data_IF_472811803469
#
_entry.id   IF_472811803469
#
_cell.length_a   1.000
_cell.length_b   1.000
_cell.length_c   1.000
_cell.angle_alpha   90.00
_cell.angle_beta   90.00
_cell.angle_gamma   90.00
#
_symmetry.space_group_name_H-M   'P 1'
#
loop_
_entity.id
_entity.type
_entity.pdbx_description
1 polymer ?
#
# COMPACT_ATOMS: atom_id res chain seq x y z
N UNK A 1 0.98 -16.42 7.74
CA UNK A 1 1.65 -15.26 7.24
C UNK A 1 2.21 -14.46 8.54
N UNK A 2 3.22 -14.85 9.20
CA UNK A 2 3.48 -14.93 10.57
C UNK A 2 3.96 -13.45 11.22
N UNK A 3 4.12 -12.60 10.15
CA UNK A 3 4.31 -10.77 10.49
C UNK A 3 3.36 -10.73 11.07
N UNK A 4 2.06 -10.93 10.94
CA UNK A 4 0.61 -10.54 11.66
C UNK A 4 0.01 -11.35 12.66
N UNK A 5 0.94 -12.20 13.05
CA UNK A 5 0.28 -13.52 14.00
C UNK A 5 0.96 -12.72 15.80
N UNK A 6 -0.34 -12.60 16.39
CA UNK A 6 0.25 -12.03 17.91
C UNK A 6 0.48 -13.64 18.34
N UNK A 7 1.41 -12.95 19.46
CA UNK A 7 2.14 -13.92 20.71
C UNK A 7 0.74 -15.36 21.04
N UNK A 8 -0.26 -15.24 21.39
CA UNK A 8 -1.41 -15.99 21.13
C UNK A 8 -1.75 -17.07 20.29
N UNK A 9 -0.72 -16.69 19.14
CA UNK A 9 -0.97 -17.00 17.71
C UNK A 9 -2.29 -16.84 17.16
N UNK A 10 -3.19 -15.61 17.34
CA UNK A 10 -4.26 -15.07 17.22
C UNK A 10 -3.98 -13.87 15.70
N UNK A 11 -4.70 -13.57 15.01
CA UNK A 11 -4.55 -12.29 14.08
C UNK A 11 -5.70 -11.52 13.75
N UNK A 12 -5.41 -10.02 13.92
CA UNK A 12 -7.19 -9.28 13.21
C UNK A 12 -7.30 -9.35 12.04
N UNK A 13 -8.13 -10.31 11.32
CA UNK A 13 -8.53 -10.13 9.78
C UNK A 13 -9.75 -9.00 9.62
N UNK A 14 -9.29 -8.49 8.80
CA UNK A 14 -10.48 -7.93 7.72
C UNK A 14 -10.78 -8.04 6.72
N UNK A 15 -12.15 -8.55 6.27
CA UNK A 15 -12.81 -8.93 4.98
C UNK A 15 -12.61 -7.43 3.91
N UNK A 16 -12.39 -7.91 2.77
CA UNK A 16 -12.80 -6.22 2.07
C UNK A 16 -14.05 -6.86 0.88
N UNK A 17 -14.95 -6.31 0.83
CA UNK A 17 -16.34 -6.27 -0.23
C UNK A 17 -16.51 -5.31 -0.78
N UNK A 18 -16.70 -5.96 -2.26
CA UNK A 18 -16.48 -4.71 -3.30
C UNK A 18 -17.83 -3.77 -2.93
N UNK A 19 -18.79 -4.12 -3.04
CA UNK A 19 -20.18 -3.32 -2.23
C UNK A 19 -19.26 -1.99 -1.23
N UNK A 20 -18.72 -2.03 -0.09
CA UNK A 20 -18.37 -1.09 0.70
C UNK A 20 -16.58 -0.67 0.27
N UNK A 21 -15.99 -1.27 -0.09
CA UNK A 21 -14.90 -0.58 0.01
C UNK A 21 -13.93 -0.75 -1.69
N UNK A 22 -14.95 -0.83 -2.59
CA UNK A 22 -14.52 -1.26 -4.27
C UNK A 22 -13.21 -0.84 -5.03
N UNK A 23 -12.65 0.46 -4.56
CA UNK A 23 -11.13 0.82 -4.91
C UNK A 23 -10.10 -0.44 -3.83
N UNK A 24 -9.96 -1.00 -2.95
CA UNK A 24 -9.41 -2.02 -2.32
C UNK A 24 -9.70 -3.04 -2.62
N UNK A 25 -10.44 -3.61 -2.89
CA UNK A 25 -11.41 -4.21 -3.31
C UNK A 25 -10.64 -5.31 -4.42
N UNK A 26 -10.63 -4.25 -5.94
CA UNK A 26 -10.18 -4.07 -7.15
C UNK A 26 -8.39 -4.69 -7.04
N UNK A 27 -7.70 -3.45 -6.21
CA UNK A 27 -6.14 -4.27 -5.31
C UNK A 27 -6.17 -5.18 -4.98
N UNK A 28 -7.02 -5.60 -4.15
CA UNK A 28 -6.39 -7.14 -3.92
C UNK A 28 -6.79 -8.31 -4.66
N UNK A 29 -7.55 -8.18 -6.15
CA UNK A 29 -8.38 -8.87 -6.92
C UNK A 29 -6.73 -8.71 -7.98
N UNK A 30 -6.07 -7.75 -7.75
CA UNK A 30 -5.54 -7.56 -8.80
C UNK A 30 -3.59 -7.85 -8.41
N UNK A 31 -4.04 -7.93 -6.91
CA UNK A 31 -2.46 -8.86 -6.22
C UNK A 31 -2.70 -9.93 -6.29
N UNK A 32 -3.86 -10.88 -6.07
CA UNK A 32 -4.23 -12.23 -6.06
C UNK A 32 -3.64 -12.47 -7.47
N UNK A 33 -4.25 -12.08 -8.80
CA UNK A 33 -3.59 -11.99 -10.16
C UNK A 33 -2.23 -12.80 -10.37
N UNK A 34 -1.63 -11.65 -9.49
CA UNK A 34 0.12 -11.63 -9.74
C UNK A 34 0.38 -12.61 -9.04
N UNK A 35 0.09 -12.58 -7.64
CA UNK A 35 0.64 -13.21 -6.32
C UNK A 35 -0.04 -14.81 -6.36
N UNK A 36 -1.46 -15.15 -7.00
CA UNK A 36 -1.83 -15.99 -6.12
C UNK A 36 -2.53 -15.88 -4.47
N UNK A 37 -2.27 -14.56 -4.55
CA UNK A 37 -2.70 -14.73 -2.51
C UNK A 37 -3.39 -13.46 -2.21
N UNK A 38 -4.89 -13.38 -2.33
CA UNK A 38 -5.46 -11.88 -1.86
C UNK A 38 -5.44 -11.58 -0.52
N UNK A 39 -3.87 -11.23 -0.06
CA UNK A 39 -4.15 -11.15 1.13
C UNK A 39 -3.00 -9.90 1.33
N UNK A 40 -3.53 -8.75 1.60
CA UNK A 40 -1.95 -7.23 2.26
C UNK A 40 -2.16 -7.41 3.95
N UNK A 41 -1.31 -7.09 4.33
CA UNK A 41 -1.11 -6.82 5.43
C UNK A 41 -1.37 -4.57 5.36
N UNK A 42 -2.38 -4.98 6.53
CA UNK A 42 -2.70 -3.07 6.30
C UNK A 42 -1.82 -2.93 7.70
N UNK A 43 -1.98 -1.39 8.26
CA UNK A 43 -1.25 -0.97 9.27
C UNK A 43 -1.21 0.66 9.05
N UNK A 44 -1.69 1.24 10.26
CA UNK A 44 -1.45 2.98 10.13
C UNK A 44 -0.60 3.48 9.12
N UNK A 45 -0.73 4.47 8.70
CA UNK A 45 -0.22 5.41 7.89
C UNK A 45 0.36 6.83 9.24
N UNK A 46 1.18 6.53 9.69
CA UNK A 46 2.06 7.46 10.49
C UNK A 46 3.76 7.10 10.81
N UNK A 47 4.11 7.95 11.64
CA UNK A 47 5.34 7.05 12.04
C UNK A 47 5.10 6.84 13.77
N UNK A 48 6.29 5.73 14.14
CA UNK A 48 6.14 5.73 15.65
C UNK A 48 5.87 6.76 16.56
N UNK A 49 4.99 6.86 17.04
CA UNK A 49 4.93 7.67 18.45
C UNK A 49 4.12 9.06 17.49
N UNK A 50 3.92 9.43 16.62
CA UNK A 50 2.61 10.49 15.63
C UNK A 50 1.22 10.04 15.83
N UNK A 51 0.45 11.10 15.15
CA UNK A 51 -1.00 10.53 14.57
C UNK A 51 -0.94 10.19 13.30
N UNK A 52 -1.96 9.53 13.28
CA UNK A 52 -2.47 9.15 11.85
C UNK A 52 -2.21 10.36 10.79
N UNK A 53 -1.79 10.11 9.61
CA UNK A 53 -1.72 11.08 8.93
C UNK A 53 -2.97 11.62 8.48
N UNK A 54 -3.14 12.82 8.42
CA UNK A 54 -4.24 13.54 7.96
C UNK A 54 -4.33 14.49 6.49
N UNK A 55 -3.31 14.93 6.64
CA UNK A 55 -3.13 16.11 5.34
C UNK A 55 -2.36 15.70 4.32
N UNK A 56 -2.60 15.55 2.64
CA UNK A 56 -1.54 15.51 1.65
C UNK A 56 -0.10 15.90 2.36
N UNK A 57 0.32 17.13 2.87
CA UNK A 57 1.53 17.41 3.48
C UNK A 57 1.95 16.63 4.24
N UNK A 58 1.51 16.44 5.08
CA UNK A 58 1.83 15.06 6.29
C UNK A 58 2.29 13.57 5.34
N UNK A 59 1.89 13.80 4.62
CA UNK A 59 1.75 12.30 4.03
C UNK A 59 3.34 12.09 3.25
N UNK A 60 3.31 13.56 2.32
CA UNK A 60 4.28 13.84 2.12
C UNK A 60 5.58 13.64 2.42
N UNK A 61 5.39 14.61 3.80
CA UNK A 61 6.79 14.52 4.49
C UNK A 61 7.16 13.19 4.97
N UNK A 62 6.08 12.27 5.99
CA UNK A 62 6.14 11.02 6.06
C UNK A 62 6.98 10.29 5.23
N UNK A 63 5.95 10.12 4.18
CA UNK A 63 7.22 9.81 3.17
C UNK A 63 8.67 10.01 2.29
N UNK A 64 9.04 11.10 2.51
CA UNK A 64 10.16 11.69 1.98
C UNK A 64 11.11 11.25 3.57
N UNK A 65 10.44 10.87 4.71
CA UNK A 65 11.53 11.32 5.80
C UNK A 65 11.07 9.50 6.69
N UNK A 66 10.75 8.55 5.87
CA UNK A 66 10.70 7.03 6.30
C UNK A 66 11.48 6.32 4.88
N UNK A 67 11.29 4.93 5.40
CA UNK A 67 11.44 3.98 4.59
C UNK A 67 10.77 3.58 3.72
N UNK A 68 9.32 4.29 3.22
CA UNK A 68 8.17 4.03 2.47
C UNK A 68 8.76 4.02 0.95
N UNK A 69 8.44 3.26 0.16
CA UNK A 69 9.15 3.03 -1.01
C UNK A 69 8.03 4.01 -1.98
N UNK A 70 6.88 3.80 -1.95
CA UNK A 70 5.68 4.27 -2.83
C UNK A 70 4.51 5.12 -1.89
N UNK A 71 3.95 6.20 -2.27
CA UNK A 71 2.74 6.37 -2.07
C UNK A 71 2.05 6.90 -2.76
N UNK A 72 0.80 6.28 -2.60
CA UNK A 72 -0.59 6.90 -3.19
C UNK A 72 -1.26 7.59 -2.55
N UNK A 73 -2.02 8.59 -3.42
CA UNK A 73 -2.27 10.06 -3.33
C UNK A 73 -3.68 9.49 -4.39
N UNK A 74 -4.86 9.64 -4.12
CA UNK A 74 -5.83 9.34 -5.15
C UNK A 74 -5.57 8.62 -6.14
N UNK A 75 -5.43 9.40 -7.35
CA UNK A 75 -4.80 9.36 -8.60
C UNK A 75 -3.69 9.41 -8.91
N UNK A 76 -2.82 9.91 -8.11
CA UNK A 76 -0.97 9.81 -8.19
C UNK A 76 -0.57 8.59 -7.51
N UNK A 77 0.51 8.02 -8.26
CA UNK A 77 1.66 7.66 -7.21
C UNK A 77 2.84 7.88 -7.71
N UNK A 78 3.45 8.48 -6.20
CA UNK A 78 4.92 8.67 -5.83
C UNK A 78 5.92 7.67 -6.03
N UNK A 79 6.64 7.56 -5.75
CA UNK A 79 7.96 6.83 -6.06
C UNK A 79 9.17 7.30 -5.61
N UNK A 80 9.99 6.71 -4.91
CA UNK A 80 11.36 7.23 -4.19
C UNK A 80 12.17 7.26 -5.16
N UNK A 81 12.49 5.64 -6.50
CA UNK A 81 13.26 5.90 -7.34
C UNK A 81 13.03 6.66 -8.36
N UNK A 82 11.54 6.87 -8.12
CA UNK A 82 11.25 8.42 -9.76
C UNK A 82 11.84 9.54 -9.02
N UNK A 83 12.55 10.20 -8.08
CA UNK A 83 12.30 11.50 -7.76
C UNK A 83 12.03 12.76 -8.94
N UNK A 84 11.97 12.20 -10.29
CA UNK A 84 11.97 13.38 -11.10
C UNK A 84 10.81 12.67 -12.24
N UNK A 85 10.12 12.10 -11.83
CA UNK A 85 8.95 11.79 -12.77
C UNK A 85 7.82 11.54 -11.82
N UNK A 86 7.04 12.72 -11.44
CA UNK A 86 5.68 12.47 -11.28
C UNK A 86 5.07 12.03 -12.13
N UNK A 87 4.29 10.75 -11.96
CA UNK A 87 4.01 9.94 -12.78
C UNK A 87 2.36 10.32 -12.93
N UNK A 88 1.81 10.57 -14.08
CA UNK A 88 0.59 11.28 -14.79
C UNK A 88 -0.54 10.83 -13.84
N UNK A 89 -1.76 10.85 -14.42
CA UNK A 89 -3.09 10.25 -13.62
C UNK A 89 -3.03 8.45 -14.71
N UNK A 90 -3.12 8.04 -13.39
CA UNK A 90 -2.89 6.50 -13.49
C UNK A 90 -4.03 5.60 -13.91
N UNK A 91 -3.53 6.24 -15.34
CA UNK A 91 -5.11 4.84 -16.37
C UNK A 91 -5.40 3.79 -15.94
N UNK A 92 -4.37 2.96 -14.76
CA UNK A 92 -4.24 1.39 -15.23
C UNK A 92 -3.90 1.38 -13.32
N UNK A 93 -4.02 2.42 -12.78
CA UNK A 93 -2.79 2.61 -11.53
C UNK A 93 -2.59 1.33 -9.95
N UNK A 94 -4.33 0.21 -10.36
CA UNK A 94 -4.07 -1.05 -9.32
C UNK A 94 -3.11 -2.05 -10.06
N UNK A 95 -3.34 -2.14 -11.23
CA UNK A 95 -2.24 -2.89 -11.92
C UNK A 95 -0.81 -2.98 -11.80
N UNK A 96 -0.46 -1.26 -11.83
CA UNK A 96 0.66 -0.82 -11.25
C UNK A 96 1.71 -0.82 -10.16
N UNK A 97 0.69 -0.74 -9.36
CA UNK A 97 0.83 -0.74 -7.58
C UNK A 97 1.14 -1.91 -7.70
N UNK A 98 0.07 -2.95 -7.78
CA UNK A 98 0.45 -3.77 -7.63
C UNK A 98 1.94 -4.59 -7.92
N UNK A 99 2.01 -4.41 -9.34
CA UNK A 99 3.12 -4.75 -10.20
C UNK A 99 4.20 -4.12 -9.26
N UNK A 100 4.44 -2.92 -8.92
CA UNK A 100 5.24 -2.07 -8.00
C UNK A 100 5.99 -2.60 -6.22
N UNK A 101 4.66 -3.29 -6.17
CA UNK A 101 4.93 -3.80 -4.45
C UNK A 101 5.47 -5.26 -5.05
N UNK A 102 5.42 -6.11 -5.86
CA UNK A 102 5.54 -7.23 -6.53
C UNK A 102 7.09 -7.09 -6.88
N UNK A 103 7.62 -5.89 -7.49
CA UNK A 103 9.33 -5.54 -7.41
C UNK A 103 10.05 -5.45 -6.66
N UNK A 104 9.83 -5.28 -5.47
CA UNK A 104 10.11 -4.84 -3.93
C UNK A 104 10.33 -6.63 -3.03
N UNK A 105 9.60 -7.21 -3.49
CA UNK A 105 9.38 -8.29 -3.23
C UNK A 105 10.30 -9.36 -3.39
N UNK A 106 10.93 -9.11 -4.46
CA UNK A 106 11.95 -9.84 -5.20
C UNK A 106 13.19 -9.80 -4.76
N UNK A 107 13.27 -8.72 -3.64
CA UNK A 107 14.69 -8.54 -3.73
C UNK A 107 15.50 -8.47 -1.89
N UNK A 108 14.02 -9.46 -1.07
CA UNK A 108 14.54 -9.46 0.17
C UNK A 108 14.85 -11.09 0.11
#
# INVERSE_FOLDING_TARGET
>A
IPAIVHVDGTARVQTVREATNPTLYRLLKEFEALTGVPVLINTSFNVKGEPIIETPRDAVICFLTTGIDHLVMHDMLVSKNAMHKVVGPLVNTYTDVAALVMSNIKTA
#
